data_IF_622472300612
#
_entry.id   IF_622472300612
#
_cell.length_a   1.000
_cell.length_b   1.000
_cell.length_c   1.000
_cell.angle_alpha   90.00
_cell.angle_beta   90.00
_cell.angle_gamma   90.00
#
_symmetry.space_group_name_H-M   'P 1'
#
loop_
_entity.id
_entity.type
_entity.pdbx_description
1 polymer ?
#
# COMPACT_ATOMS: atom_id res chain seq x y z
N UNK A 1 0.32 -3.47 12.10
CA UNK A 1 -1.24 -4.15 12.11
C UNK A 1 -2.05 -2.90 11.85
N UNK A 2 -2.33 -2.55 10.80
CA UNK A 2 -2.97 -1.23 10.21
C UNK A 2 -3.90 -0.32 11.68
N UNK A 3 -4.73 -1.47 12.12
CA UNK A 3 -5.45 -0.97 13.00
C UNK A 3 -5.08 -0.06 14.32
N UNK A 4 -3.40 -0.68 14.78
CA UNK A 4 -2.92 0.09 15.48
C UNK A 4 -2.18 1.36 14.75
N UNK A 5 -1.93 1.40 14.09
CA UNK A 5 -1.46 3.42 13.21
C UNK A 5 -2.39 3.85 12.84
N UNK A 6 -3.94 3.01 12.61
CA UNK A 6 -5.01 4.20 12.07
C UNK A 6 -5.65 4.85 12.92
N UNK A 7 -6.29 5.97 12.42
CA UNK A 7 -6.84 6.87 13.50
C UNK A 7 -8.09 6.74 14.09
N UNK A 8 -9.08 5.15 13.04
CA UNK A 8 -10.02 4.37 13.02
C UNK A 8 -9.95 3.01 13.81
N UNK A 9 -8.70 3.08 14.94
CA UNK A 9 -8.34 2.06 15.65
C UNK A 9 -9.57 1.28 16.60
N UNK A 10 -10.37 2.22 17.23
CA UNK A 10 -11.34 1.29 18.63
C UNK A 10 -12.15 1.14 17.53
N UNK A 11 -12.75 1.66 16.40
CA UNK A 11 -13.92 1.23 15.53
C UNK A 11 -13.84 0.14 14.94
N UNK A 12 -12.50 -0.45 14.48
CA UNK A 12 -12.16 -0.86 13.54
C UNK A 12 -11.92 -2.33 14.57
N UNK A 13 -11.04 -1.75 15.25
CA UNK A 13 -10.65 -3.43 16.41
C UNK A 13 -11.98 -3.98 17.13
N UNK A 14 -13.12 -3.06 17.40
CA UNK A 14 -14.22 -3.81 18.52
C UNK A 14 -15.34 -4.48 17.10
N UNK A 15 -15.63 -3.63 16.12
CA UNK A 15 -16.52 -3.95 14.91
C UNK A 15 -16.26 -5.07 13.91
N UNK A 16 -15.15 -4.54 13.44
CA UNK A 16 -14.50 -5.55 12.47
C UNK A 16 -13.59 -6.70 12.62
N UNK A 17 -12.58 -6.88 13.94
CA UNK A 17 -12.04 -7.91 14.16
C UNK A 17 -12.72 -8.05 15.75
N UNK A 18 -11.94 -9.40 15.89
CA UNK A 18 -12.72 -10.43 17.05
C UNK A 18 -12.01 -9.43 18.29
N UNK A 19 -11.20 -8.59 18.47
CA UNK A 19 -10.57 -7.70 19.58
C UNK A 19 -9.40 -7.22 19.73
N UNK A 20 -8.53 -7.36 20.37
CA UNK A 20 -7.25 -6.54 19.82
C UNK A 20 -6.26 -7.34 19.38
N UNK A 21 -5.24 -7.20 18.76
CA UNK A 21 -4.07 -7.60 17.78
C UNK A 21 -3.11 -9.23 18.88
N UNK A 22 -3.04 -8.72 19.95
CA UNK A 22 -2.07 -9.94 20.81
C UNK A 22 -3.11 -10.70 21.33
N UNK A 23 -4.79 -10.69 21.28
CA UNK A 23 -5.37 -11.55 21.69
C UNK A 23 -5.59 -12.42 20.67
N UNK A 24 -5.24 -11.93 19.18
CA UNK A 24 -5.75 -12.73 18.03
C UNK A 24 -4.96 -12.50 17.05
N UNK A 25 -3.60 -13.18 17.17
CA UNK A 25 -2.89 -12.95 16.24
C UNK A 25 -2.81 -13.36 14.74
N UNK A 26 -3.13 -14.71 14.67
CA UNK A 26 -3.54 -15.58 13.82
C UNK A 26 -4.48 -15.06 13.04
N UNK A 27 -5.60 -14.38 13.65
CA UNK A 27 -6.93 -13.75 12.55
C UNK A 27 -6.06 -12.86 11.98
N UNK A 28 -5.35 -11.56 12.71
CA UNK A 28 -4.61 -10.49 11.91
C UNK A 28 -3.59 -10.88 11.44
N UNK A 29 -2.77 -12.02 11.15
CA UNK A 29 -1.73 -12.51 10.14
C UNK A 29 -2.48 -12.76 9.02
N UNK A 30 -3.48 -13.65 9.27
CA UNK A 30 -4.18 -13.96 8.28
C UNK A 30 -4.69 -13.35 7.23
N UNK A 31 -4.97 -12.20 7.79
CA UNK A 31 -5.25 -11.44 6.63
C UNK A 31 -4.82 -9.74 6.44
N UNK A 32 -3.08 -9.71 6.81
CA UNK A 32 -2.38 -9.52 6.63
C UNK A 32 -1.22 -9.76 5.38
N UNK A 33 -1.27 -8.06 4.11
CA UNK A 33 -0.79 -8.99 3.13
C UNK A 33 0.94 -9.04 3.40
N UNK A 34 1.47 -8.91 4.14
CA UNK A 34 2.88 -8.98 4.91
C UNK A 34 2.69 -10.49 5.29
N UNK A 35 2.09 -11.32 5.71
CA UNK A 35 1.93 -12.84 5.65
C UNK A 35 2.30 -13.47 4.66
N UNK A 36 1.99 -12.93 3.16
CA UNK A 36 2.03 -13.63 1.48
C UNK A 36 3.17 -13.02 1.49
N UNK A 37 3.70 -11.74 1.76
CA UNK A 37 5.40 -11.48 1.58
C UNK A 37 5.99 -12.37 0.45
N UNK A 38 6.37 -13.56 1.00
CA UNK A 38 6.96 -14.73 0.42
C UNK A 38 7.05 -14.88 -0.72
N UNK A 39 5.21 -15.13 -0.90
CA UNK A 39 5.14 -15.29 -2.56
C UNK A 39 4.48 -14.32 -3.69
N UNK A 40 5.38 -12.83 -3.01
CA UNK A 40 4.79 -12.21 -4.35
C UNK A 40 6.54 -12.07 -5.04
N UNK A 41 5.91 -12.51 -6.36
CA UNK A 41 6.64 -12.29 -7.60
C UNK A 41 6.58 -11.24 -8.51
N UNK A 42 6.22 -10.23 -8.47
CA UNK A 42 5.43 -9.61 -9.46
C UNK A 42 6.09 -7.51 -8.96
N UNK A 43 6.69 -7.42 -9.89
CA UNK A 43 7.01 -6.12 -9.93
C UNK A 43 5.86 -5.16 -9.10
N UNK A 44 6.18 -4.62 -8.28
CA UNK A 44 5.41 -3.36 -7.67
C UNK A 44 5.35 -2.04 -7.11
N UNK A 45 4.76 -1.22 -7.73
CA UNK A 45 4.60 0.03 -7.03
C UNK A 45 3.88 0.41 -6.10
N UNK A 46 3.48 1.19 -5.26
CA UNK A 46 3.49 1.43 -3.93
C UNK A 46 2.77 2.99 -3.88
N UNK A 47 2.12 3.83 -3.60
CA UNK A 47 1.37 5.05 -3.69
C UNK A 47 0.53 5.35 -2.62
N UNK A 48 1.44 6.21 -1.31
CA UNK A 48 0.43 6.86 -0.51
C UNK A 48 0.77 7.89 -0.46
N UNK A 49 -0.30 8.44 0.42
CA UNK A 49 -0.01 10.03 0.91
C UNK A 49 0.34 9.82 2.07
N UNK A 50 1.54 11.30 2.65
CA UNK A 50 2.44 11.34 3.76
C UNK A 50 1.34 11.59 4.75
N UNK A 51 0.80 12.51 4.73
CA UNK A 51 -0.55 12.66 6.38
C UNK A 51 -1.80 11.70 5.94
N UNK A 52 -1.82 10.39 4.98
CA UNK A 52 -3.11 9.67 5.25
C UNK A 52 -3.46 8.85 6.54
N UNK A 53 -4.16 9.44 7.87
CA UNK A 53 -4.34 8.60 8.76
C UNK A 53 -5.30 7.46 8.87
N UNK A 54 -6.09 6.92 8.08
CA UNK A 54 -6.94 6.01 7.48
C UNK A 54 -6.19 4.50 7.33
N UNK A 55 -5.56 5.12 6.59
CA UNK A 55 -4.08 3.71 5.55
C UNK A 55 -3.26 4.94 6.09
N UNK A 56 -1.89 4.62 7.03
CA UNK A 56 -1.13 5.11 7.49
C UNK A 56 0.31 4.66 6.70
N UNK A 57 1.56 5.82 6.33
CA UNK A 57 2.34 5.29 5.50
C UNK A 57 3.48 4.49 5.69
N UNK A 58 3.29 4.14 7.25
CA UNK A 58 4.17 3.02 7.80
C UNK A 58 3.38 1.55 7.17
N UNK A 59 2.37 1.76 7.11
CA UNK A 59 2.20 -0.13 6.68
C UNK A 59 2.42 0.21 4.78
N UNK A 60 2.56 0.98 4.15
CA UNK A 60 3.78 1.03 2.78
C UNK A 60 4.66 0.68 2.50
N UNK A 61 5.61 1.67 3.94
CA UNK A 61 6.83 1.53 3.96
C UNK A 61 7.49 0.53 4.33
N UNK A 62 6.62 -1.06 5.12
CA UNK A 62 6.89 -2.34 5.79
C UNK A 62 6.60 -3.15 4.69
N UNK A 63 5.92 -2.96 3.36
CA UNK A 63 5.77 -3.54 2.38
C UNK A 63 7.10 -3.54 1.21
N UNK A 64 7.24 -2.25 1.47
CA UNK A 64 8.01 -2.04 0.30
C UNK A 64 9.41 -2.24 0.77
N UNK A 65 9.74 -2.41 1.89
CA UNK A 65 10.91 -2.62 2.36
C UNK A 65 11.19 -4.18 2.71
N UNK A 66 10.25 -5.27 2.72
CA UNK A 66 9.43 -6.36 2.07
C UNK A 66 9.95 -6.92 0.99
N UNK A 67 9.31 -5.97 0.12
CA UNK A 67 9.89 -6.43 -1.54
C UNK A 67 11.12 -5.56 -1.74
N UNK A 68 11.82 -5.16 -1.24
CA UNK A 68 13.48 -4.79 -1.56
C UNK A 68 13.97 -5.94 -0.82
N UNK A 69 14.07 -6.65 -0.08
CA UNK A 69 14.87 -7.56 0.75
C UNK A 69 14.44 -8.70 0.10
N UNK A 70 13.27 -8.81 -0.58
CA UNK A 70 13.15 -10.20 -1.67
C UNK A 70 14.04 -9.99 -2.82
N UNK A 71 14.77 -8.72 -3.17
CA UNK A 71 15.11 -8.35 -4.58
C UNK A 71 14.04 -8.24 -5.63
N UNK A 72 12.68 -8.00 -5.15
CA UNK A 72 11.09 -7.57 -6.17
C UNK A 72 11.76 -5.74 -6.58
N UNK A 73 11.45 -5.73 -7.85
CA UNK A 73 11.53 -4.71 -8.75
C UNK A 73 10.69 -3.68 -8.32
N UNK A 74 10.64 -2.47 -7.39
CA UNK A 74 9.82 -1.89 -6.87
C UNK A 74 9.99 -0.55 -6.56
N UNK A 75 8.90 0.16 -6.67
CA UNK A 75 9.26 2.05 -6.50
C UNK A 75 8.17 2.35 -4.95
N UNK A 76 8.29 3.15 -4.55
CA UNK A 76 7.33 4.21 -3.50
C UNK A 76 6.60 5.12 -3.97
N UNK A 77 5.94 5.79 -4.42
CA UNK A 77 5.55 7.25 -4.42
C UNK A 77 4.76 7.47 -3.13
N UNK A 78 5.81 8.55 -2.60
CA UNK A 78 4.92 9.61 -1.41
C UNK A 78 4.60 10.46 -2.49
N UNK A 79 3.10 11.19 -1.43
CA UNK A 79 2.65 12.16 -1.83
C UNK A 79 3.03 13.11 -0.73
N UNK A 80 3.21 14.34 -0.85
CA UNK A 80 3.51 15.03 0.23
C UNK A 80 1.95 15.80 0.33
N UNK A 81 2.10 16.23 1.85
CA UNK A 81 0.83 16.77 2.28
C UNK A 81 -0.13 16.19 2.23
N UNK A 82 -0.30 14.86 2.00
CA UNK A 82 -1.87 14.26 1.06
C UNK A 82 -2.55 13.31 2.32
N UNK A 83 -3.36 13.28 2.41
CA UNK A 83 -4.55 12.77 3.27
C UNK A 83 -5.16 11.76 2.34
N UNK A 84 -5.71 10.60 2.64
CA UNK A 84 -6.49 9.84 2.49
C UNK A 84 -7.28 9.93 1.21
N UNK A 85 -7.52 11.12 0.72
CA UNK A 85 -8.33 11.56 -0.31
C UNK A 85 -7.46 12.61 -1.46
N UNK A 86 -6.16 11.67 -2.21
CA UNK A 86 -5.60 12.24 -2.79
C UNK A 86 -6.18 13.00 -4.50
N UNK A 87 -7.38 13.00 -4.79
CA UNK A 87 -8.35 13.64 -5.67
C UNK A 87 -8.48 15.09 -5.04
N UNK A 88 -8.15 15.50 -3.57
CA UNK A 88 -8.76 16.72 -3.23
C UNK A 88 -7.77 17.53 -3.75
N UNK A 89 -7.08 17.85 -4.64
CA UNK A 89 -6.01 18.43 -5.20
C UNK A 89 -6.03 18.63 -6.73
N UNK A 90 -5.97 18.67 -7.77
CA UNK A 90 -6.30 18.10 -9.44
C UNK A 90 -4.83 17.67 -9.30
N UNK A 91 -3.87 18.64 -8.91
CA UNK A 91 -2.25 18.39 -9.54
C UNK A 91 -2.02 16.92 -9.25
N UNK A 92 -2.09 16.71 -7.81
CA UNK A 92 -2.18 15.28 -7.29
C UNK A 92 -2.79 14.19 -8.29
N UNK A 93 -4.01 14.65 -8.20
CA UNK A 93 -4.39 13.58 -8.81
C UNK A 93 -3.94 12.96 -10.58
N UNK A 94 -3.13 14.13 -11.28
CA UNK A 94 -2.84 14.67 -12.58
C UNK A 94 -1.31 13.60 -12.16
N UNK A 95 -0.28 13.93 -10.91
CA UNK A 95 0.62 12.91 -10.26
C UNK A 95 0.61 11.54 -9.98
N UNK A 96 -0.52 10.91 -9.71
CA UNK A 96 -0.82 9.67 -9.35
C UNK A 96 -0.73 9.28 -10.50
N UNK A 97 -1.10 9.71 -11.24
CA UNK A 97 -1.96 9.23 -12.74
C UNK A 97 -0.70 8.83 -13.74
N UNK A 98 0.51 9.66 -13.43
CA UNK A 98 1.37 10.15 -14.39
C UNK A 98 2.40 8.66 -13.73
N UNK A 99 2.26 8.14 -12.63
CA UNK A 99 3.26 7.49 -11.65
C UNK A 99 3.14 5.98 -12.23
N UNK A 100 1.08 5.97 -12.29
CA UNK A 100 0.85 4.19 -12.44
C UNK A 100 0.94 4.79 -13.99
N UNK A 101 0.71 5.42 -15.07
CA UNK A 101 0.46 5.13 -16.45
C UNK A 101 2.33 4.83 -16.43
N UNK A 102 3.49 5.79 -16.07
CA UNK A 102 4.71 5.58 -16.08
C UNK A 102 5.06 3.93 -15.82
N UNK A 103 4.68 3.68 -14.49
CA UNK A 103 4.91 1.78 -13.83
C UNK A 103 4.52 1.36 -15.15
N UNK A 104 3.00 1.31 -15.39
CA UNK A 104 2.68 0.30 -16.53
C UNK A 104 3.24 0.21 -17.55
N UNK A 105 3.72 1.53 -18.12
CA UNK A 105 4.62 1.44 -19.42
C UNK A 105 6.02 0.65 -19.63
N UNK A 106 6.23 0.81 -18.25
CA UNK A 106 8.36 0.24 -18.10
C UNK A 106 8.04 -1.31 -17.84
N UNK A 107 6.73 -1.73 -17.49
CA UNK A 107 6.60 -3.41 -17.75
C UNK A 107 5.47 -3.41 -19.01
N UNK A 108 4.96 -2.81 -19.89
CA UNK A 108 4.56 -3.29 -21.10
C UNK A 108 5.08 -4.46 -21.73
N UNK A 109 4.83 -5.47 -21.87
CA UNK A 109 5.30 -6.32 -22.98
C UNK A 109 5.30 -6.52 -24.35
N UNK A 110 5.85 -7.00 -25.57
CA UNK A 110 5.77 -6.50 -26.61
C UNK A 110 4.61 -6.76 -27.16
N UNK A 111 3.94 -8.27 -26.72
CA UNK A 111 2.95 -8.46 -27.07
C UNK A 111 1.41 -7.00 -27.11
N UNK A 112 1.30 -6.27 -26.65
CA UNK A 112 0.46 -5.12 -26.71
C UNK A 112 1.25 -4.22 -27.60
N UNK A 113 2.26 -4.26 -28.55
CA UNK A 113 3.27 -3.28 -29.19
C UNK A 113 2.07 -3.61 -30.67
N UNK A 114 1.21 -4.90 -31.22
CA UNK A 114 0.77 -4.75 -32.69
C UNK A 114 -0.65 -4.07 -32.38
N UNK A 115 -0.42 -2.57 -32.65
CA UNK A 115 -1.66 -1.84 -33.03
C UNK A 115 -1.17 -0.52 -33.61
#
# INVERSE_FOLDING_TARGET
SKPLTADSMVGQIYHQFPGPPWEHLEHYWNRSPLSLMGNVNTPTMLLTGEDDRRTPISETEQFYQGLRLRGIDSAMVRLPDTSHGIASRPSRLITKVDYILAWFERYRTDLAKID
#
